data_IF_760379215799
#
_entry.id   IF_760379215799
#
_cell.length_a   1.000
_cell.length_b   1.000
_cell.length_c   1.000
_cell.angle_alpha   90.00
_cell.angle_beta   90.00
_cell.angle_gamma   90.00
#
_symmetry.space_group_name_H-M   'P 1'
#
loop_
_entity.id
_entity.type
_entity.pdbx_description
1 polymer ?
#
# COMPACT_ATOMS: atom_id res chain seq x y z
N UNK A 1 2.57 26.88 17.77
CA UNK A 1 3.42 25.28 17.26
C UNK A 1 3.72 25.55 16.30
N UNK A 2 5.02 25.51 15.78
CA UNK A 2 5.82 25.05 14.78
C UNK A 2 5.49 24.04 14.49
N UNK A 3 4.48 23.73 13.06
CA UNK A 3 4.13 22.51 12.47
C UNK A 3 6.07 22.01 11.81
N UNK A 4 6.75 21.19 12.69
CA UNK A 4 7.70 20.80 11.57
C UNK A 4 7.48 19.82 10.86
N UNK A 5 7.20 20.75 9.61
CA UNK A 5 7.12 19.12 8.66
C UNK A 5 8.04 18.70 8.05
N UNK A 6 7.40 17.25 8.74
CA UNK A 6 8.94 15.86 8.90
C UNK A 6 8.74 15.52 7.20
N UNK A 7 7.96 15.91 6.35
CA UNK A 7 8.21 15.50 4.75
C UNK A 7 8.65 16.83 3.73
N UNK A 8 9.62 16.83 3.52
CA UNK A 8 10.53 17.63 2.47
C UNK A 8 9.48 17.77 1.15
N UNK A 9 8.95 18.59 0.47
CA UNK A 9 7.63 18.94 -0.29
C UNK A 9 6.49 18.17 0.28
N UNK A 10 5.60 17.89 1.29
CA UNK A 10 4.73 18.02 1.92
C UNK A 10 3.70 19.43 1.38
N UNK A 11 2.22 18.76 1.13
CA UNK A 11 1.32 19.99 1.34
C UNK A 11 1.50 20.78 2.52
N UNK A 12 1.57 21.98 2.56
CA UNK A 12 1.05 22.90 3.94
C UNK A 12 -0.45 23.66 3.97
N UNK A 13 -1.01 23.14 4.53
CA UNK A 13 -2.73 23.07 5.19
C UNK A 13 -3.12 25.00 5.20
N UNK A 14 -1.84 25.45 5.43
CA UNK A 14 -1.83 27.06 5.23
C UNK A 14 -1.77 27.67 3.35
N UNK A 15 -1.73 26.93 2.64
CA UNK A 15 -1.86 27.11 1.31
C UNK A 15 -3.12 26.09 0.55
N UNK A 16 -4.23 25.77 1.27
CA UNK A 16 -5.50 24.90 0.78
C UNK A 16 -6.01 26.03 -0.14
N UNK A 17 -6.20 27.65 0.48
CA UNK A 17 -6.58 28.48 -0.39
C UNK A 17 -6.55 28.61 -1.52
N UNK A 18 -5.02 28.55 -1.99
CA UNK A 18 -4.70 28.12 -3.51
C UNK A 18 -4.96 27.34 -4.60
N UNK A 19 -5.82 26.35 -3.70
CA UNK A 19 -6.04 25.09 -4.91
C UNK A 19 -7.46 25.30 -5.49
N UNK A 20 -7.41 24.90 -6.78
CA UNK A 20 -9.00 25.15 -7.26
C UNK A 20 -10.45 24.16 -5.99
N UNK A 21 -11.38 24.62 -6.70
CA UNK A 21 -11.87 24.69 -5.83
C UNK A 21 -12.47 22.93 -5.59
N UNK A 22 -12.09 22.38 -6.40
CA UNK A 22 -12.92 20.63 -6.30
C UNK A 22 -11.53 20.29 -5.15
N UNK A 23 -10.59 20.21 -5.82
CA UNK A 23 -9.21 19.86 -5.05
C UNK A 23 -9.42 20.06 -3.78
N UNK A 24 -9.25 21.88 -3.29
CA UNK A 24 -9.79 22.13 -1.98
C UNK A 24 -10.56 21.11 -1.27
N UNK A 25 -11.86 21.31 -1.90
CA UNK A 25 -12.82 20.57 -1.11
C UNK A 25 -12.24 19.16 -0.76
N UNK A 26 -11.88 18.33 -1.39
CA UNK A 26 -11.45 17.00 -1.30
C UNK A 26 -10.37 17.01 -0.26
N UNK A 27 -9.79 18.14 -0.21
CA UNK A 27 -8.34 18.48 0.90
C UNK A 27 -8.58 18.91 2.05
N UNK A 28 -9.70 20.09 1.88
CA UNK A 28 -10.50 19.82 3.50
C UNK A 28 -11.24 19.09 3.86
N UNK A 29 -11.84 18.16 3.28
CA UNK A 29 -13.04 16.97 3.89
C UNK A 29 -11.96 16.13 4.21
N UNK A 30 -10.55 15.57 3.65
CA UNK A 30 -9.33 14.45 4.06
C UNK A 30 -9.13 15.05 5.34
N UNK A 31 -8.64 16.41 5.59
CA UNK A 31 -8.44 16.88 6.80
C UNK A 31 -8.79 16.40 7.57
N UNK A 32 -10.34 16.82 7.51
CA UNK A 32 -11.50 16.97 8.76
C UNK A 32 -11.98 14.93 9.13
N UNK A 33 -11.47 14.47 8.19
CA UNK A 33 -12.35 12.49 8.41
C UNK A 33 -10.51 12.22 8.61
N UNK A 34 -9.62 12.07 8.21
CA UNK A 34 -8.47 11.47 7.97
C UNK A 34 -7.81 12.49 9.47
N UNK A 35 -7.61 13.52 9.75
CA UNK A 35 -6.81 14.31 11.08
C UNK A 35 -5.38 14.59 9.94
N UNK A 36 -4.44 14.89 11.34
CA UNK A 36 -3.18 15.62 10.74
C UNK A 36 -1.98 14.59 10.28
N UNK A 37 -2.26 13.30 10.58
CA UNK A 37 -1.37 12.09 10.58
C UNK A 37 -0.91 11.90 9.35
N UNK A 38 -2.59 12.28 8.38
CA UNK A 38 -2.11 11.27 7.09
C UNK A 38 -1.84 12.51 5.42
N UNK A 39 -0.34 13.10 5.98
CA UNK A 39 0.44 14.04 5.33
C UNK A 39 -0.39 14.05 3.28
N UNK A 40 -0.45 14.93 2.83
CA UNK A 40 -0.29 14.69 1.59
C UNK A 40 0.98 14.74 1.15
N UNK A 41 1.20 14.27 -0.29
CA UNK A 41 2.56 14.76 -1.21
C UNK A 41 2.20 15.64 -1.82
N UNK A 42 3.53 16.55 -2.03
CA UNK A 42 4.00 17.76 -2.93
C UNK A 42 3.03 18.85 -2.26
N UNK A 43 4.25 20.07 -2.76
CA UNK A 43 3.22 21.06 -2.31
C UNK A 43 2.02 21.51 -3.11
N UNK A 44 2.32 20.93 -4.52
CA UNK A 44 1.14 20.79 -5.46
C UNK A 44 0.02 19.44 -5.47
N UNK A 45 -0.89 19.07 -4.33
CA UNK A 45 -1.45 17.96 -4.43
C UNK A 45 -2.19 17.33 -5.82
N UNK A 46 -1.78 15.77 -6.41
CA UNK A 46 -2.02 15.49 -7.44
C UNK A 46 -3.80 14.65 -6.68
N UNK A 47 -4.88 14.75 -7.55
CA UNK A 47 -5.57 14.13 -7.90
C UNK A 47 -5.64 12.75 -8.66
N UNK A 48 -5.18 11.66 -7.50
CA UNK A 48 -4.94 10.74 -8.95
C UNK A 48 -6.54 9.55 -8.66
N UNK A 49 -6.53 9.62 -10.23
CA UNK A 49 -7.81 8.86 -10.15
C UNK A 49 -7.62 7.14 -10.93
N UNK A 50 -6.69 7.17 -12.03
CA UNK A 50 -6.51 5.67 -12.64
C UNK A 50 -5.03 5.24 -12.51
N UNK A 51 -4.73 4.11 -12.72
CA UNK A 51 -3.26 3.97 -12.96
C UNK A 51 -3.87 2.69 -14.22
N UNK A 52 -2.20 2.63 -14.84
CA UNK A 52 -2.02 1.36 -15.65
C UNK A 52 -0.97 1.41 -15.79
N UNK A 53 -0.05 0.42 -16.33
CA UNK A 53 1.08 -0.39 -16.08
C UNK A 53 2.04 0.78 -15.24
N UNK A 54 2.55 0.95 -15.74
CA UNK A 54 3.79 2.14 -14.93
C UNK A 54 3.67 3.69 -14.79
N UNK A 55 2.07 4.05 -15.19
CA UNK A 55 1.32 5.05 -15.05
C UNK A 55 0.26 5.45 -14.43
N UNK A 56 0.43 6.75 -13.53
CA UNK A 56 -0.92 6.90 -12.68
C UNK A 56 -1.49 8.10 -13.77
N UNK A 57 -2.56 8.22 -13.65
CA UNK A 57 -3.18 9.56 -14.05
C UNK A 57 -4.36 10.51 -13.39
N UNK A 58 -4.39 11.53 -13.07
CA UNK A 58 -4.93 12.48 -12.89
C UNK A 58 -6.22 12.60 -13.03
N UNK A 59 -7.30 13.52 -12.79
CA UNK A 59 -8.97 13.51 -13.02
C UNK A 59 -8.84 14.17 -14.72
N UNK A 60 -8.14 14.70 -14.87
CA UNK A 60 -7.79 15.85 -16.62
C UNK A 60 -7.23 14.91 -17.32
N UNK A 61 -6.43 13.68 -16.61
CA UNK A 61 -6.19 12.58 -17.82
C UNK A 61 -4.42 13.16 -18.12
N UNK A 62 -3.62 14.05 -17.05
CA UNK A 62 -2.53 13.76 -17.36
C UNK A 62 -1.42 12.76 -16.51
N UNK A 63 -0.46 12.10 -17.23
CA UNK A 63 -0.29 10.82 -16.97
C UNK A 63 1.12 11.04 -16.44
N UNK A 64 1.10 10.60 -15.34
CA UNK A 64 2.64 10.58 -14.57
C UNK A 64 3.05 9.16 -14.59
N UNK A 65 4.63 9.08 -14.44
CA UNK A 65 5.61 7.91 -14.57
C UNK A 65 5.24 7.77 -12.69
N UNK A 66 4.99 6.63 -12.38
CA UNK A 66 4.82 6.26 -11.18
C UNK A 66 6.60 5.64 -10.49
N UNK A 67 6.98 6.46 -10.01
CA UNK A 67 8.38 6.24 -9.93
C UNK A 67 8.74 6.16 -8.17
N UNK A 68 7.41 6.09 -7.61
CA UNK A 68 7.14 5.67 -5.88
C UNK A 68 7.28 4.29 -5.41
N UNK A 69 7.47 3.95 -4.53
CA UNK A 69 7.16 2.81 -3.84
C UNK A 69 5.91 2.35 -3.55
N UNK A 70 5.53 2.04 -4.59
CA UNK A 70 3.97 1.38 -4.31
C UNK A 70 3.92 0.10 -4.84
N UNK A 71 2.80 -0.17 -4.01
CA UNK A 71 2.33 -1.84 -4.07
C UNK A 71 2.29 -2.84 -5.13
N UNK A 72 1.97 -2.25 -6.56
CA UNK A 72 1.89 -3.26 -7.68
C UNK A 72 3.39 -3.35 -8.24
N UNK A 73 4.02 -4.70 -7.44
CA UNK A 73 4.82 -4.93 -8.04
C UNK A 73 4.94 -5.16 -9.72
N UNK A 74 4.28 -5.38 -10.26
CA UNK A 74 4.10 -5.91 -11.67
C UNK A 74 2.87 -5.18 -12.92
N UNK A 75 3.00 -3.15 -11.95
CA UNK A 75 2.27 -2.69 -12.39
C UNK A 75 0.45 -2.50 -12.35
N UNK A 76 0.19 -1.14 -12.32
CA UNK A 76 -1.49 -0.91 -12.09
C UNK A 76 -2.17 -1.42 -12.78
N UNK A 77 -3.06 -2.11 -12.36
CA UNK A 77 -4.06 -2.51 -12.92
C UNK A 77 -4.09 -3.79 -13.42
N UNK A 78 -2.76 -4.64 -13.71
CA UNK A 78 -2.51 -5.75 -14.27
C UNK A 78 -3.50 -6.86 -14.46
N UNK A 79 -3.84 -7.12 -15.74
CA UNK A 79 -5.21 -7.65 -16.02
C UNK A 79 -4.90 -9.28 -15.46
N UNK A 80 -4.06 -10.30 -15.08
CA UNK A 80 -3.92 -11.38 -14.81
C UNK A 80 -4.22 -11.16 -13.00
N UNK A 81 -3.90 -10.34 -12.74
CA UNK A 81 -3.81 -10.20 -11.16
C UNK A 81 -5.25 -9.80 -11.06
N UNK A 82 -5.63 -8.85 -11.45
CA UNK A 82 -7.40 -8.34 -11.40
C UNK A 82 -8.40 -9.73 -11.59
N UNK A 83 -8.04 -10.19 -12.56
CA UNK A 83 -8.82 -11.77 -12.99
C UNK A 83 -8.84 -12.91 -11.83
N UNK A 84 -7.59 -12.76 -11.52
CA UNK A 84 -7.09 -13.74 -10.22
C UNK A 84 -7.93 -13.26 -8.99
N UNK A 85 -7.90 -12.05 -8.50
CA UNK A 85 -8.48 -11.07 -7.31
C UNK A 85 -10.27 -11.74 -7.24
N UNK A 86 -10.59 -11.09 -8.21
CA UNK A 86 -11.72 -11.31 -9.17
C UNK A 86 -12.59 -12.80 -9.14
N UNK A 87 -11.85 -13.88 -9.42
CA UNK A 87 -12.60 -15.15 -9.12
C UNK A 87 -12.21 -15.75 -8.16
N UNK A 88 -11.30 -15.22 -6.94
CA UNK A 88 -10.94 -15.39 -5.62
C UNK A 88 -12.64 -15.07 -4.99
N UNK A 89 -12.36 -13.78 -5.05
CA UNK A 89 -13.49 -12.80 -4.56
C UNK A 89 -14.95 -13.35 -4.65
N UNK A 90 -15.03 -14.48 -5.85
CA UNK A 90 -16.16 -14.65 -6.05
C UNK A 90 -16.39 -16.05 -5.40
N UNK A 91 -15.52 -16.10 -5.24
CA UNK A 91 -15.60 -18.17 -5.05
C UNK A 91 -15.61 -18.24 -3.31
N UNK A 92 -14.41 -17.68 -2.42
CA UNK A 92 -14.32 -18.05 -1.03
C UNK A 92 -13.41 -16.60 -0.71
N UNK A 93 -13.65 -15.73 0.31
CA UNK A 93 -12.90 -15.08 1.15
C UNK A 93 -13.08 -15.85 2.83
N UNK A 94 -12.06 -16.05 3.11
CA UNK A 94 -12.02 -16.96 4.53
C UNK A 94 -10.76 -16.97 5.03
N UNK A 95 -10.12 -16.94 6.48
CA UNK A 95 -8.99 -17.05 7.30
C UNK A 95 -8.23 -18.17 7.31
N UNK A 96 -7.12 -18.44 7.41
CA UNK A 96 -5.63 -19.49 7.82
C UNK A 96 -6.83 -20.64 8.61
N UNK A 97 -7.85 -20.80 9.55
CA UNK A 97 -7.92 -21.43 10.11
C UNK A 97 -8.89 -22.85 9.30
N UNK A 98 -9.16 -22.39 8.27
CA UNK A 98 -9.85 -24.08 7.24
C UNK A 98 -8.88 -24.46 6.28
N UNK A 99 -8.91 -25.40 6.04
CA UNK A 99 -7.84 -26.29 5.26
C UNK A 99 -8.52 -25.71 3.66
N UNK A 100 -6.85 -25.42 3.27
CA UNK A 100 -6.88 -24.35 1.99
C UNK A 100 -6.10 -24.78 0.87
N UNK A 101 -6.13 -25.36 -0.24
CA UNK A 101 -4.98 -25.61 -1.19
C UNK A 101 -4.53 -24.24 -1.28
N UNK A 102 -4.84 -23.56 -1.79
CA UNK A 102 -4.34 -22.25 -2.45
C UNK A 102 -3.44 -21.30 -1.46
N UNK A 103 -3.71 -21.18 -0.17
CA UNK A 103 -2.75 -20.46 0.62
C UNK A 103 -0.73 -21.89 0.37
N UNK A 104 -1.74 -23.07 0.44
CA UNK A 104 -0.30 -24.02 -0.18
C UNK A 104 0.41 -23.88 -0.74
N UNK A 105 -0.41 -23.83 -1.78
CA UNK A 105 0.45 -23.45 -3.47
C UNK A 105 1.34 -22.60 -3.20
N UNK A 106 1.08 -21.44 -2.83
CA UNK A 106 1.42 -20.52 -2.76
C UNK A 106 2.63 -20.39 -2.15
N UNK A 107 2.90 -20.96 -0.60
CA UNK A 107 3.34 -21.12 0.71
C UNK A 107 4.72 -21.68 -0.07
N UNK A 108 4.29 -23.03 -0.71
CA UNK A 108 5.08 -23.95 -1.32
C UNK A 108 6.87 -23.24 -2.24
N UNK A 109 5.86 -22.71 -2.94
CA UNK A 109 6.37 -21.70 -4.27
C UNK A 109 7.05 -20.72 -3.99
N UNK A 110 6.60 -20.08 -3.13
CA UNK A 110 7.53 -19.00 -2.05
C UNK A 110 8.63 -19.57 -1.39
N UNK A 111 8.68 -20.68 -0.99
CA UNK A 111 9.55 -21.28 -0.05
C UNK A 111 10.41 -21.79 -1.17
N UNK A 112 10.71 -22.12 -2.35
CA UNK A 112 11.07 -22.53 -3.35
C UNK A 112 12.54 -21.48 -3.79
N UNK A 113 12.00 -20.10 -3.32
CA UNK A 113 13.24 -18.88 -3.59
C UNK A 113 14.04 -18.81 -2.47
N UNK A 114 13.51 -19.64 -1.60
CA UNK A 114 14.79 -19.38 -0.59
C UNK A 114 15.93 -20.44 -0.20
N UNK A 115 17.12 -20.26 0.31
CA UNK A 115 17.75 -20.86 0.95
C UNK A 115 17.44 -22.50 1.60
N UNK A 116 18.16 -23.36 1.50
CA UNK A 116 17.71 -24.54 2.29
C UNK A 116 17.85 -24.17 3.65
N UNK A 117 16.86 -25.11 4.42
CA UNK A 117 16.43 -24.33 6.22
C UNK A 117 15.50 -23.72 6.50
N UNK A 118 15.14 -22.74 5.39
CA UNK A 118 13.99 -21.83 5.57
C UNK A 118 12.64 -22.61 5.20
N UNK A 119 11.83 -23.33 5.84
CA UNK A 119 10.82 -24.40 6.01
C UNK A 119 9.57 -23.87 5.80
N UNK A 120 9.51 -22.55 6.86
CA UNK A 120 8.42 -21.88 6.97
C UNK A 120 7.93 -20.95 6.57
N UNK A 121 6.81 -20.38 6.33
CA UNK A 121 6.44 -18.55 5.90
C UNK A 121 5.08 -18.39 7.34
N UNK A 122 5.52 -17.21 7.46
CA UNK A 122 4.41 -16.39 8.09
C UNK A 122 3.64 -15.15 7.05
N UNK A 123 2.28 -15.16 7.06
CA UNK A 123 1.78 -14.43 6.02
C UNK A 123 1.03 -13.24 6.84
N UNK A 124 1.48 -11.67 7.05
CA UNK A 124 0.56 -10.43 7.47
C UNK A 124 0.45 -9.95 6.59
N UNK A 125 -0.56 -9.09 6.90
CA UNK A 125 -1.54 -7.52 6.52
C UNK A 125 0.14 -6.55 5.54
N UNK A 126 0.84 -6.30 6.15
CA UNK A 126 1.66 -5.26 6.10
C UNK A 126 3.08 -5.64 6.35
N UNK A 127 4.42 -4.94 5.35
CA UNK A 127 5.38 -4.97 6.15
C UNK A 127 6.18 -4.35 7.47
N UNK A 128 5.44 -3.53 7.86
CA UNK A 128 5.51 -3.48 9.32
C UNK A 128 5.30 -4.03 10.63
N UNK A 129 3.76 -4.91 10.23
CA UNK A 129 4.14 -6.18 10.57
C UNK A 129 4.80 -7.12 10.19
N UNK A 130 5.20 -7.74 9.16
CA UNK A 130 6.26 -8.77 9.05
C UNK A 130 7.38 -8.26 9.90
N UNK A 131 8.22 -6.91 9.75
CA UNK A 131 9.02 -6.93 10.71
C UNK A 131 8.80 -6.93 12.18
N UNK A 132 7.81 -6.55 12.73
CA UNK A 132 7.43 -6.56 14.17
C UNK A 132 7.34 -7.69 14.64
N UNK A 133 6.61 -8.58 13.29
CA UNK A 133 6.41 -10.44 13.99
C UNK A 133 8.39 -10.77 13.96
N UNK A 134 8.99 -10.77 13.07
CA UNK A 134 10.03 -11.19 12.69
C UNK A 134 11.09 -10.91 14.04
N UNK A 135 11.27 -9.80 14.42
CA UNK A 135 11.56 -8.90 16.09
C UNK A 135 11.05 -9.96 17.14
N UNK A 136 10.01 -10.31 16.94
CA UNK A 136 9.15 -10.74 18.04
C UNK A 136 9.54 -12.27 18.31
N UNK A 137 9.55 -13.00 17.05
CA UNK A 137 10.05 -13.96 17.08
C UNK A 137 11.71 -14.45 17.42
N UNK A 138 12.48 -13.54 17.04
CA UNK A 138 13.89 -13.49 17.16
C UNK A 138 13.92 -13.28 18.72
N UNK A 139 13.64 -12.55 19.11
CA UNK A 139 13.99 -12.34 20.55
C UNK A 139 13.25 -13.76 21.83
N UNK A 140 11.69 -14.06 20.76
CA UNK A 140 11.55 -15.35 21.77
C UNK A 140 12.83 -16.25 21.66
N UNK A 141 13.38 -16.69 20.38
CA UNK A 141 14.58 -17.74 20.48
C UNK A 141 15.61 -17.41 20.80
N UNK A 142 16.07 -15.93 20.52
CA UNK A 142 17.58 -16.03 21.64
C UNK A 142 17.29 -15.26 23.37
N UNK A 143 15.76 -15.50 23.96
CA UNK A 143 15.56 -15.41 24.81
C UNK A 143 16.11 -13.70 25.76
N UNK A 144 16.22 -13.20 24.67
CA UNK A 144 16.28 -11.52 24.99
C UNK A 144 15.08 -10.87 25.00
#
# INVERSE_FOLDING_TARGET
MRDTATMVNGFDMNSVDALDPELRRIVERRASLLGPAYKLFYANPVRIVRGEGVHLYDADGQAYLDAYNNVPSVGHCHPRVVAAIARQAATLNTHTRYASELILDYAERLLQLYPDGVGHVMFTCTGSEAVDLALRVARFYTGG
#
